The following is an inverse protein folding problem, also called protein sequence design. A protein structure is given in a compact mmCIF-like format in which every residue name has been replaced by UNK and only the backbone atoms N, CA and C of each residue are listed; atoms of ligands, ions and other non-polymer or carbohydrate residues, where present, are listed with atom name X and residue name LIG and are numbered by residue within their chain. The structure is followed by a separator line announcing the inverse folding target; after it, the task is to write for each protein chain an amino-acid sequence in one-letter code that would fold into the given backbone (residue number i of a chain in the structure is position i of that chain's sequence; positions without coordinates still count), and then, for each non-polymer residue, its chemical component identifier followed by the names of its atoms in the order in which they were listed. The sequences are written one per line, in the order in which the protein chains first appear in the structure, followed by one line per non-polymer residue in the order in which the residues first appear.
data_IF_675112108533
#
_entry.id   IF_675112108533
#
_cell.length_a   1.000
_cell.length_b   1.000
_cell.length_c   1.000
_cell.angle_alpha   90.00
_cell.angle_beta   90.00
_cell.angle_gamma   90.00
#
_symmetry.space_group_name_H-M   'P 1'
#
loop_
_entity.id
_entity.type
_entity.pdbx_description
1 polymer ?
#
# COMPACT_ATOMS: atom_id res chain seq x y z
N UNK A 1 -13.70 11.47 45.83
CA UNK A 1 -14.41 11.22 44.32
C UNK A 1 -12.79 11.55 43.36
N UNK A 2 -12.40 10.22 43.03
CA UNK A 2 -11.25 9.96 42.18
C UNK A 2 -11.88 9.17 41.34
N UNK A 3 -11.31 9.38 39.59
CA UNK A 3 -12.29 8.93 39.00
C UNK A 3 -11.91 7.35 38.66
N UNK A 4 -13.21 6.74 38.52
CA UNK A 4 -13.22 5.06 38.08
C UNK A 4 -13.41 5.55 36.74
N UNK A 5 -12.36 5.46 35.78
CA UNK A 5 -12.53 4.75 34.34
C UNK A 5 -10.77 4.26 33.84
N UNK A 6 -10.64 3.23 34.58
CA UNK A 6 -9.88 2.23 33.65
C UNK A 6 -10.72 1.53 32.80
N UNK A 7 -10.51 2.26 31.48
CA UNK A 7 -11.14 1.45 30.20
C UNK A 7 -10.39 -0.15 30.14
N UNK A 8 -10.70 -0.74 30.86
CA UNK A 8 -9.58 -2.38 30.33
C UNK A 8 -10.56 -2.71 28.76
N UNK A 9 -9.09 -1.86 27.58
CA UNK A 9 -9.32 -2.50 26.40
C UNK A 9 -8.64 -3.66 26.73
N UNK A 10 -9.88 -5.47 26.17
CA UNK A 10 -9.97 -6.60 26.39
C UNK A 10 -8.67 -7.08 25.19
N UNK A 11 -7.71 -7.33 25.56
CA UNK A 11 -6.78 -8.48 25.18
C UNK A 11 -5.24 -8.30 25.70
N UNK A 12 -5.03 -6.91 27.19
CA UNK A 12 -3.55 -6.94 27.04
C UNK A 12 -3.73 -7.48 28.45
N UNK A 13 -2.22 -8.60 28.33
CA UNK A 13 -1.83 -9.45 29.11
C UNK A 13 -0.77 -8.47 30.13
N UNK A 14 -0.95 -8.73 31.56
CA UNK A 14 -1.16 -8.24 32.62
C UNK A 14 -0.50 -8.90 33.80
N UNK A 15 0.56 -8.40 34.74
CA UNK A 15 0.92 -9.56 35.93
C UNK A 15 -0.31 -9.11 36.49
N UNK A 16 -0.58 -10.03 37.88
CA UNK A 16 -1.54 -9.90 38.76
C UNK A 16 -1.29 -8.79 39.86
N UNK A 17 0.34 -9.11 40.45
CA UNK A 17 0.82 -7.82 41.38
C UNK A 17 1.25 -6.47 40.64
N UNK A 18 1.23 -6.36 39.79
CA UNK A 18 1.93 -5.33 39.36
C UNK A 18 1.41 -5.02 37.70
N UNK A 19 -0.15 -4.45 37.88
CA UNK A 19 -0.89 -4.08 36.40
C UNK A 19 -0.27 -3.13 35.50
N UNK A 20 0.02 -2.00 35.94
CA UNK A 20 1.36 -1.12 35.43
C UNK A 20 2.82 -1.57 34.98
N UNK A 21 3.35 -2.42 35.21
CA UNK A 21 4.65 -2.74 35.10
C UNK A 21 4.68 -3.12 33.59
N UNK A 22 5.98 -2.84 32.89
CA UNK A 22 6.30 -3.35 31.41
C UNK A 22 6.26 -4.77 31.95
N UNK A 23 6.02 -5.40 31.07
CA UNK A 23 6.72 -6.81 30.49
C UNK A 23 7.63 -6.81 29.21
N UNK A 24 9.10 -7.75 29.62
CA UNK A 24 9.72 -7.96 29.02
C UNK A 24 9.92 -9.16 28.14
N UNK A 25 9.88 -8.95 26.82
CA UNK A 25 9.62 -10.45 25.80
C UNK A 25 10.65 -11.03 25.68
N UNK A 26 11.13 -12.59 26.54
CA UNK A 26 12.22 -13.25 25.80
C UNK A 26 12.25 -13.96 24.85
N UNK A 27 12.86 -13.72 23.51
CA UNK A 27 12.58 -14.19 22.04
C UNK A 27 13.24 -15.79 22.66
N UNK A 28 13.85 -16.04 23.07
CA UNK A 28 14.94 -17.24 23.18
C UNK A 28 14.24 -18.20 24.00
N UNK A 29 13.24 -17.75 24.77
CA UNK A 29 12.31 -19.06 25.70
C UNK A 29 10.75 -19.15 24.96
N UNK A 30 10.49 -17.80 24.29
CA UNK A 30 8.95 -17.62 23.68
C UNK A 30 8.37 -17.13 25.18
N UNK A 31 8.76 -16.47 25.84
CA UNK A 31 8.07 -16.22 27.64
C UNK A 31 7.85 -14.58 27.24
N UNK A 32 6.64 -14.08 28.04
CA UNK A 32 6.67 -12.35 28.51
C UNK A 32 6.53 -12.69 30.16
N UNK A 33 7.69 -11.73 30.36
CA UNK A 33 8.44 -11.14 31.99
C UNK A 33 7.93 -10.06 32.51
N UNK A 34 7.18 -10.36 33.71
CA UNK A 34 7.52 -9.21 34.36
C UNK A 34 8.65 -8.64 35.21
N UNK A 35 8.75 -7.23 34.40
CA UNK A 35 10.25 -6.59 35.23
C UNK A 35 10.22 -6.16 36.44
N UNK A 36 9.43 -6.34 37.35
CA UNK A 36 9.18 -6.02 38.84
C UNK A 36 9.41 -6.99 39.53
N UNK A 37 8.65 -8.46 38.85
CA UNK A 37 8.49 -9.45 39.84
C UNK A 37 8.74 -10.95 39.35
N UNK A 38 9.84 -10.86 37.92
CA UNK A 38 9.45 -11.91 37.26
C UNK A 38 8.77 -13.13 36.82
N UNK A 39 7.62 -12.48 37.26
CA UNK A 39 6.71 -13.85 37.35
C UNK A 39 6.17 -13.77 35.25
N UNK A 40 6.53 -14.53 35.02
CA UNK A 40 5.78 -15.12 33.40
C UNK A 40 4.26 -15.04 32.96
N UNK A 41 4.09 -14.35 32.60
CA UNK A 41 2.40 -13.71 32.19
C UNK A 41 1.66 -14.29 30.83
N UNK A 42 2.63 -15.20 30.24
CA UNK A 42 2.08 -15.25 28.91
C UNK A 42 3.36 -16.40 28.57
N UNK A 43 3.10 -17.44 28.09
CA UNK A 43 3.96 -18.12 26.87
C UNK A 43 3.61 -18.22 25.44
N UNK A 44 4.82 -18.56 25.14
CA UNK A 44 4.72 -18.88 23.14
C UNK A 44 4.26 -17.68 22.82
N UNK A 45 5.13 -16.65 22.82
CA UNK A 45 5.33 -15.41 22.37
C UNK A 45 5.62 -15.81 20.90
N UNK A 46 4.73 -15.52 19.55
CA UNK A 46 4.50 -15.65 18.44
C UNK A 46 5.54 -14.52 17.73
N UNK A 47 7.07 -14.93 17.27
CA UNK A 47 7.94 -14.02 17.14
C UNK A 47 7.26 -12.94 15.76
N UNK A 48 6.92 -12.10 15.74
CA UNK A 48 6.39 -10.92 14.83
C UNK A 48 7.00 -10.45 13.57
N UNK A 49 8.67 -10.82 14.13
CA UNK A 49 9.99 -10.58 13.53
C UNK A 49 9.96 -10.89 11.69
N UNK A 50 10.93 -10.99 10.65
CA UNK A 50 11.08 -11.55 9.97
C UNK A 50 11.27 -13.11 9.34
N UNK A 51 10.45 -13.46 9.10
CA UNK A 51 10.07 -14.79 8.77
C UNK A 51 11.20 -15.39 8.51
N UNK A 52 11.64 -16.68 9.34
CA UNK A 52 12.75 -17.72 9.38
C UNK A 52 13.36 -17.78 7.63
N UNK A 53 14.33 -17.34 7.04
CA UNK A 53 15.19 -17.17 5.64
C UNK A 53 15.93 -18.80 6.30
N UNK A 54 15.33 -19.65 5.35
CA UNK A 54 15.54 -20.90 5.30
C UNK A 54 16.74 -20.68 3.97
N UNK A 55 17.99 -20.46 4.64
CA UNK A 55 19.36 -19.97 3.19
C UNK A 55 18.97 -21.57 2.44
N UNK A 56 19.06 -22.80 2.82
CA UNK A 56 19.20 -24.11 2.29
C UNK A 56 18.01 -24.19 0.88
N UNK A 57 17.51 -23.45 0.52
CA UNK A 57 16.57 -23.47 -0.48
C UNK A 57 16.79 -22.66 -1.97
N UNK A 58 17.39 -21.96 -2.30
CA UNK A 58 17.90 -20.75 -3.07
C UNK A 58 17.86 -21.28 -4.55
N UNK A 59 18.03 -22.60 -4.98
CA UNK A 59 17.80 -23.10 -5.91
C UNK A 59 16.28 -23.42 -7.04
N UNK A 60 15.29 -23.55 -5.96
CA UNK A 60 14.05 -23.32 -6.00
C UNK A 60 13.35 -22.02 -5.49
N UNK A 61 12.62 -21.10 -6.76
CA UNK A 61 12.47 -20.18 -6.12
C UNK A 61 10.77 -19.91 -5.51
N UNK A 62 10.30 -20.84 -5.11
CA UNK A 62 9.40 -21.76 -4.15
C UNK A 62 9.90 -21.85 -2.37
N UNK A 63 9.23 -21.01 -1.60
CA UNK A 63 9.38 -20.52 -0.42
C UNK A 63 8.30 -22.00 0.38
N UNK A 64 8.33 -22.31 0.66
CA UNK A 64 7.11 -23.69 1.16
C UNK A 64 6.70 -23.35 2.32
N UNK A 65 7.28 -22.65 3.19
CA UNK A 65 6.79 -21.71 4.41
C UNK A 65 5.97 -20.57 4.28
N UNK A 66 6.27 -19.90 3.24
CA UNK A 66 5.18 -18.70 2.71
C UNK A 66 3.65 -19.00 2.65
N UNK A 67 3.12 -18.97 3.54
CA UNK A 67 1.69 -19.39 3.09
C UNK A 67 0.51 -18.09 2.91
N UNK A 68 1.25 -17.09 1.96
CA UNK A 68 0.43 -15.93 1.33
C UNK A 68 1.74 -15.11 0.71
N UNK A 69 0.49 -14.38 -0.04
CA UNK A 69 1.32 -13.39 -1.36
C UNK A 69 1.46 -12.40 -0.44
N UNK A 70 2.48 -11.21 -0.85
CA UNK A 70 2.75 -10.16 -0.37
C UNK A 70 1.35 -9.08 -0.94
N UNK A 71 0.58 -8.44 0.02
CA UNK A 71 -0.37 -7.49 -0.68
C UNK A 71 -0.32 -6.54 -1.00
N UNK A 72 -0.84 -5.55 -1.88
CA UNK A 72 -0.72 -4.05 -1.86
C UNK A 72 -1.48 -3.52 -1.46
N UNK A 73 -1.30 -2.38 -0.19
CA UNK A 73 -1.99 -2.30 0.32
C UNK A 73 -3.08 -0.46 -0.49
N UNK A 74 -2.24 -0.42 -1.40
CA UNK A 74 -2.76 0.71 -2.11
C UNK A 74 -3.71 -0.09 -3.39
N UNK A 75 -4.11 -1.23 -3.27
CA UNK A 75 -5.51 -1.58 -4.18
C UNK A 75 -6.33 -2.04 -2.48
N UNK A 76 -7.60 -1.90 -3.15
CA UNK A 76 -8.67 -2.59 -2.59
C UNK A 76 -8.69 -3.90 -2.19
N UNK A 77 -7.79 -3.93 -1.32
CA UNK A 77 -7.40 -5.56 -0.73
C UNK A 77 -8.44 -6.25 -0.37
N UNK A 78 -9.60 -6.51 -1.02
CA UNK A 78 -10.32 -7.46 -0.49
C UNK A 78 -10.86 -8.21 -1.83
N UNK A 79 -10.45 -8.73 -2.71
CA UNK A 79 -10.23 -9.50 -3.25
C UNK A 79 -9.16 -10.99 -2.67
N UNK A 80 -9.86 -11.58 -2.07
CA UNK A 80 -9.33 -12.92 -1.85
C UNK A 80 -9.04 -13.95 -3.17
N UNK A 81 -8.68 -13.71 -3.94
CA UNK A 81 -8.80 -14.36 -5.44
C UNK A 81 -7.22 -14.83 -5.58
N UNK A 82 -7.18 -16.07 -6.33
CA UNK A 82 -5.82 -16.85 -6.53
C UNK A 82 -6.34 -16.13 -8.50
N UNK A 83 -5.23 -16.26 -8.91
CA UNK A 83 -5.03 -16.90 -10.36
C UNK A 83 -4.96 -17.79 -10.44
N UNK A 84 -5.53 -18.92 -11.47
CA UNK A 84 -5.23 -20.12 -12.02
C UNK A 84 -4.54 -20.17 -12.90
N UNK A 85 -3.04 -20.56 -13.05
CA UNK A 85 -1.82 -20.67 -13.62
C UNK A 85 -2.19 -21.66 -15.10
N UNK A 86 -1.45 -21.26 -16.06
CA UNK A 86 -1.84 -22.65 -17.37
C UNK A 86 -1.63 -24.08 -17.04
N UNK A 87 -2.14 -24.68 -17.30
CA UNK A 87 -2.39 -25.36 -16.67
C UNK A 87 -1.07 -26.54 -17.69
N UNK A 88 -0.33 -27.74 -16.86
CA UNK A 88 0.73 -28.28 -16.85
C UNK A 88 0.05 -29.40 -17.72
N UNK A 89 0.54 -29.97 -18.89
CA UNK A 89 -0.24 -31.41 -19.18
C UNK A 89 -1.06 -31.35 -20.68
N UNK A 90 -1.25 -32.22 -21.41
CA UNK A 90 -2.01 -32.47 -22.36
C UNK A 90 -3.22 -32.10 -21.98
N UNK A 91 -3.93 -33.18 -20.80
CA UNK A 91 -5.17 -32.88 -20.46
C UNK A 91 -6.03 -31.65 -20.05
N UNK A 92 -4.61 -30.80 -19.98
CA UNK A 92 -5.31 -29.14 -19.64
C UNK A 92 -5.54 -28.43 -20.79
N UNK A 93 -5.25 -28.99 -21.94
CA UNK A 93 -5.87 -28.12 -23.10
C UNK A 93 -6.48 -28.95 -23.97
N UNK A 94 -7.74 -28.23 -24.90
CA UNK A 94 -9.04 -28.72 -25.77
C UNK A 94 -8.21 -29.41 -26.89
N UNK A 95 -9.18 -29.90 -27.66
CA UNK A 95 -8.79 -30.80 -28.84
C UNK A 95 -7.72 -29.55 -30.06
N UNK A 96 -8.51 -28.40 -29.71
CA UNK A 96 -7.86 -27.35 -30.45
C UNK A 96 -6.80 -26.20 -29.54
N UNK A 97 -6.04 -27.05 -28.69
CA UNK A 97 -4.99 -25.84 -28.00
C UNK A 97 -5.39 -25.10 -26.72
N UNK A 98 -6.39 -24.95 -26.93
CA UNK A 98 -6.70 -24.23 -25.89
C UNK A 98 -7.24 -24.38 -25.04
N UNK A 99 -6.51 -23.58 -23.45
CA UNK A 99 -6.22 -24.04 -22.14
C UNK A 99 -7.58 -24.24 -21.52
N UNK A 100 -8.63 -25.38 -21.17
CA UNK A 100 -9.29 -25.43 -20.85
C UNK A 100 -9.93 -24.52 -19.26
N UNK A 101 -8.61 -24.68 -18.37
CA UNK A 101 -8.93 -23.84 -17.32
C UNK A 101 -8.62 -22.22 -17.69
N UNK A 102 -9.23 -21.31 -18.22
CA UNK A 102 -9.68 -19.41 -18.46
C UNK A 102 -9.25 -19.10 -17.13
N UNK A 103 -8.96 -18.11 -16.39
CA UNK A 103 -8.96 -17.79 -15.91
C UNK A 103 -9.90 -16.59 -15.97
N UNK A 104 -11.24 -16.79 -15.50
CA UNK A 104 -12.37 -16.00 -15.83
C UNK A 104 -12.85 -14.66 -14.83
N UNK A 105 -11.61 -14.94 -13.48
CA UNK A 105 -12.32 -13.74 -12.65
C UNK A 105 -11.65 -12.22 -13.47
N UNK A 106 -12.45 -11.44 -13.63
CA UNK A 106 -12.08 -9.97 -13.90
C UNK A 106 -12.13 -9.20 -12.83
N UNK A 107 -10.59 -8.69 -12.26
CA UNK A 107 -10.19 -7.64 -11.30
C UNK A 107 -11.37 -7.03 -11.40
N UNK A 108 -11.83 -5.94 -10.17
CA UNK A 108 -12.89 -5.02 -10.26
C UNK A 108 -12.76 -3.78 -11.05
N UNK A 109 -13.29 -3.92 -11.25
CA UNK A 109 -13.61 -2.89 -12.39
C UNK A 109 -12.76 -1.17 -11.99
N UNK A 110 -12.99 -1.09 -10.71
CA UNK A 110 -12.32 0.42 -9.84
C UNK A 110 -10.66 -0.69 -9.67
N UNK A 111 -10.08 -1.74 -9.76
CA UNK A 111 -8.21 -2.13 -8.92
C UNK A 111 -7.96 -2.00 -10.31
N UNK A 112 -8.64 -2.44 -11.57
CA UNK A 112 -7.84 -2.47 -12.67
C UNK A 112 -7.92 -0.90 -13.74
N UNK A 113 -8.78 0.24 -12.98
CA UNK A 113 -8.59 1.34 -13.57
C UNK A 113 -7.40 2.05 -12.50
N UNK A 114 -7.35 1.85 -11.31
CA UNK A 114 -5.82 1.47 -10.46
C UNK A 114 -5.20 1.03 -10.75
N UNK A 115 -5.19 -0.02 -11.36
CA UNK A 115 -3.70 -0.89 -12.12
C UNK A 115 -2.95 -0.05 -12.88
N UNK A 116 -4.24 0.20 -14.04
CA UNK A 116 -3.54 0.49 -15.36
C UNK A 116 -3.01 2.13 -14.62
N UNK A 117 -3.43 2.63 -13.76
CA UNK A 117 -2.66 4.03 -13.94
C UNK A 117 -1.29 3.73 -12.87
N UNK A 118 -1.38 3.00 -11.82
CA UNK A 118 -0.03 2.98 -11.27
C UNK A 118 1.11 1.96 -12.60
N UNK A 119 0.26 1.62 -13.59
CA UNK A 119 1.49 1.25 -14.71
C UNK A 119 1.78 2.55 -15.40
N UNK A 120 0.79 3.51 -15.71
CA UNK A 120 1.22 5.08 -16.35
C UNK A 120 2.39 5.94 -15.55
N UNK A 121 1.80 5.55 -13.81
CA UNK A 121 2.89 6.41 -13.40
C UNK A 121 3.91 6.26 -13.25
N UNK A 122 4.36 4.69 -13.32
CA UNK A 122 5.92 4.07 -13.21
C UNK A 122 6.57 4.38 -14.74
N UNK A 123 5.54 4.23 -15.80
CA UNK A 123 6.20 4.63 -17.11
C UNK A 123 6.31 6.23 -17.32
N UNK A 124 5.84 7.15 -16.49
CA UNK A 124 6.20 8.18 -16.85
C UNK A 124 7.39 8.33 -15.59
N UNK A 125 7.68 8.02 -14.65
CA UNK A 125 8.71 7.74 -13.42
C UNK A 125 9.86 7.60 -14.00
N UNK A 126 10.12 6.26 -15.01
CA UNK A 126 11.27 5.51 -15.78
C UNK A 126 11.58 6.44 -16.86
N UNK A 127 10.61 7.29 -17.40
CA UNK A 127 11.66 8.16 -18.59
C UNK A 127 12.26 9.42 -18.12
N UNK A 128 11.88 9.84 -16.60
CA UNK A 128 12.68 11.04 -15.52
C UNK A 128 13.60 10.45 -15.03
N UNK A 129 13.88 9.22 -14.93
CA UNK A 129 14.22 8.76 -13.98
C UNK A 129 14.14 9.14 -12.28
N UNK A 130 13.16 8.98 -11.84
CA UNK A 130 12.28 9.60 -10.69
C UNK A 130 12.76 8.01 -9.66
N UNK A 131 13.56 8.68 -8.36
CA UNK A 131 13.44 7.80 -7.51
C UNK A 131 12.14 6.69 -7.49
N UNK A 132 12.02 5.48 -7.02
CA UNK A 132 10.89 4.74 -6.49
C UNK A 132 9.66 5.52 -5.37
N UNK A 133 10.59 5.66 -4.59
CA UNK A 133 10.40 7.08 -2.98
C UNK A 133 9.06 7.78 -3.70
N UNK A 134 9.54 8.38 -4.83
CA UNK A 134 8.35 9.57 -5.87
C UNK A 134 7.42 8.81 -6.07
N UNK A 135 7.76 7.49 -6.94
CA UNK A 135 6.16 7.07 -7.44
C UNK A 135 5.43 6.56 -6.19
N UNK A 136 5.93 5.94 -5.03
CA UNK A 136 5.23 5.35 -4.42
C UNK A 136 4.14 6.62 -3.87
N UNK A 137 4.56 7.43 -3.29
CA UNK A 137 4.03 9.14 -2.97
C UNK A 137 3.49 9.06 -3.81
N UNK A 138 3.55 9.18 -5.25
CA UNK A 138 2.31 9.28 -6.51
C UNK A 138 1.62 8.40 -6.68
N UNK A 139 1.50 7.37 -6.44
CA UNK A 139 -0.08 6.24 -5.87
C UNK A 139 -0.33 6.49 -5.39
N UNK A 140 0.24 6.72 -3.71
CA UNK A 140 -0.84 6.98 -2.69
C UNK A 140 -1.91 8.59 -2.70
N UNK A 141 -1.38 9.47 -3.10
CA UNK A 141 -1.92 10.81 -3.99
C UNK A 141 -3.31 10.32 -4.86
N UNK A 142 -2.65 9.27 -5.81
CA UNK A 142 -3.72 9.10 -6.68
C UNK A 142 -4.88 8.12 -6.29
N UNK A 143 -4.55 7.34 -5.44
CA UNK A 143 -5.38 6.80 -4.58
C UNK A 143 -5.98 7.16 -3.71
N UNK A 144 -5.92 8.05 -2.83
CA UNK A 144 -6.56 9.09 -1.86
C UNK A 144 -7.92 10.15 -3.14
N UNK A 145 -7.67 10.56 -4.49
CA UNK A 145 -7.84 11.18 -5.26
C UNK A 145 -9.36 9.98 -5.80
N UNK A 146 -8.60 8.81 -6.01
CA UNK A 146 -9.36 8.05 -6.73
C UNK A 146 -10.47 7.98 -5.83
N UNK A 147 -10.66 7.65 -4.15
CA UNK A 147 -10.93 7.32 -3.64
C UNK A 147 -12.32 8.56 -2.81
N UNK A 148 -11.76 9.85 -3.01
CA UNK A 148 -12.56 10.90 -2.85
C UNK A 148 -13.99 11.02 -3.91
N UNK A 149 -13.11 10.39 -5.10
CA UNK A 149 -14.51 10.53 -5.91
C UNK A 149 -14.32 12.03 -6.52
N UNK A 150 -13.59 13.04 -6.35
CA UNK A 150 -13.70 14.47 -6.41
C UNK A 150 -13.54 14.73 -7.31
N UNK A 151 -12.89 14.32 -8.57
CA UNK A 151 -12.12 14.42 -10.01
C UNK A 151 -12.87 13.73 -11.25
N UNK A 152 -13.92 12.53 -10.41
CA UNK A 152 -14.56 12.03 -11.04
C UNK A 152 -15.42 12.66 -12.89
N UNK A 153 -14.17 11.77 -13.88
CA UNK A 153 -15.34 12.18 -15.39
C UNK A 153 -14.07 13.43 -15.81
N UNK A 154 -12.47 13.12 -15.58
CA UNK A 154 -11.34 13.71 -16.40
C UNK A 154 -10.76 12.48 -16.28
N UNK A 155 -9.59 12.98 -17.45
CA UNK A 155 -9.04 11.51 -17.83
C UNK A 155 -7.72 11.51 -16.45
N UNK A 156 -7.93 9.72 -16.68
CA UNK A 156 -6.87 9.12 -15.60
C UNK A 156 -5.72 10.06 -15.38
N UNK A 157 -4.76 10.17 -16.89
CA UNK A 157 -3.70 9.97 -17.01
C UNK A 157 -3.42 11.43 -16.42
N UNK A 158 -4.11 12.64 -16.98
CA UNK A 158 -3.59 13.64 -16.37
C UNK A 158 -4.24 14.03 -14.87
N UNK A 159 -5.03 13.35 -14.20
CA UNK A 159 -4.67 12.83 -12.88
C UNK A 159 -3.69 12.11 -12.10
N UNK A 160 -3.05 11.12 -13.14
CA UNK A 160 -1.83 10.77 -12.51
C UNK A 160 -0.97 11.74 -12.62
N UNK A 161 -0.06 12.55 -13.89
CA UNK A 161 0.89 13.44 -13.99
C UNK A 161 0.52 14.41 -13.00
N UNK A 162 -0.31 15.00 -12.39
CA UNK A 162 -0.64 15.96 -11.40
C UNK A 162 -0.54 15.30 -10.07
N UNK A 163 -0.99 13.79 -9.94
CA UNK A 163 -0.09 13.64 -8.78
C UNK A 163 1.31 13.51 -8.89
N UNK A 164 1.91 13.29 -9.70
CA UNK A 164 2.89 13.03 -10.18
C UNK A 164 4.36 14.32 -10.15
N UNK A 165 3.10 15.57 -10.38
CA UNK A 165 4.23 16.59 -10.35
C UNK A 165 3.98 17.23 -8.62
N UNK A 166 2.40 16.73 -7.70
CA UNK A 166 2.60 17.03 -6.49
C UNK A 166 3.97 16.18 -6.13
N UNK A 167 4.03 15.14 -6.22
CA UNK A 167 4.58 14.01 -5.37
C UNK A 167 6.09 14.81 -5.56
N UNK A 168 6.79 15.19 -6.89
CA UNK A 168 8.18 15.67 -6.86
C UNK A 168 8.38 16.86 -5.74
N UNK A 169 7.12 17.65 -6.26
CA UNK A 169 7.66 19.10 -5.15
C UNK A 169 7.37 18.52 -3.81
N UNK A 170 6.86 17.68 -3.44
CA UNK A 170 6.93 17.13 -1.94
C UNK A 170 8.21 16.68 -1.27
N UNK A 171 9.14 16.19 -2.24
CA UNK A 171 10.47 15.53 -1.87
C UNK A 171 11.17 16.35 -2.39
N UNK A 172 10.99 17.43 -2.46
CA UNK A 172 11.75 18.55 -2.53
C UNK A 172 12.61 18.49 -3.97
N UNK A 173 12.37 17.59 -4.83
CA UNK A 173 12.86 17.76 -6.44
C UNK A 173 12.02 18.00 -7.55
N UNK A 174 11.66 19.74 -7.26
CA UNK A 174 10.58 20.31 -8.50
C UNK A 174 11.08 20.15 -9.69
N UNK A 175 9.98 19.12 -10.20
CA UNK A 175 10.33 19.14 -12.32
C UNK A 175 9.28 20.09 -12.77
N UNK A 176 9.72 20.85 -13.91
CA UNK A 176 8.93 22.01 -14.58
C UNK A 176 7.63 21.59 -14.93
N UNK A 177 6.86 21.93 -15.22
CA UNK A 177 5.78 21.53 -15.66
C UNK A 177 5.85 20.67 -17.12
N UNK A 178 6.43 21.57 -18.05
CA UNK A 178 6.75 20.99 -19.28
C UNK A 178 7.30 19.39 -19.54
N UNK A 179 8.45 19.34 -18.35
CA UNK A 179 8.73 18.03 -18.69
C UNK A 179 7.63 16.67 -18.13
N UNK A 180 7.24 16.70 -17.10
CA UNK A 180 6.10 16.06 -16.98
C UNK A 180 4.81 15.73 -18.42
N UNK A 181 4.81 17.15 -19.18
CA UNK A 181 3.70 17.06 -20.06
C UNK A 181 4.02 16.42 -20.95
N UNK A 182 5.42 16.42 -20.84
CA UNK A 182 6.21 15.71 -22.73
C UNK A 182 5.89 14.39 -22.50
N UNK A 183 5.94 13.68 -21.06
CA UNK A 183 5.95 12.15 -20.70
C UNK A 183 4.43 11.76 -20.60
N UNK A 184 3.46 12.36 -20.29
CA UNK A 184 2.34 11.92 -20.33
C UNK A 184 1.96 11.80 -22.04
N UNK A 185 2.11 13.00 -22.47
CA UNK A 185 1.31 13.48 -24.22
C UNK A 185 1.91 12.48 -25.45
N UNK A 186 1.58 11.70 -25.83
CA UNK A 186 1.96 11.66 -27.56
C UNK A 186 0.91 12.75 -27.96
N UNK A 187 2.06 14.21 -27.92
CA UNK A 187 1.56 15.22 -28.88
C UNK A 187 0.03 14.95 -28.88
N UNK A 188 -1.32 15.03 -28.84
CA UNK A 188 -2.58 15.39 -29.27
C UNK A 188 -3.50 15.87 -28.61
N UNK A 189 -3.25 16.62 -27.44
CA UNK A 189 -4.21 17.86 -26.88
C UNK A 189 -3.30 18.82 -26.16
N UNK A 190 -3.52 19.76 -27.10
CA UNK A 190 -3.11 21.38 -26.76
C UNK A 190 -4.29 21.98 -25.74
N UNK A 191 -4.12 21.32 -24.69
CA UNK A 191 -5.66 21.84 -23.53
C UNK A 191 -5.05 22.07 -22.15
N UNK A 192 -3.97 23.41 -22.07
CA UNK A 192 -3.06 23.78 -20.74
C UNK A 192 -4.16 24.13 -19.70
N UNK A 193 -5.32 24.04 -20.00
CA UNK A 193 -6.02 24.46 -19.28
C UNK A 193 -6.55 23.77 -18.13
N UNK A 194 -6.56 22.36 -18.36
CA UNK A 194 -6.88 21.14 -17.47
C UNK A 194 -5.80 20.82 -16.76
N UNK A 195 -4.57 20.67 -16.47
CA UNK A 195 -4.14 20.84 -15.72
C UNK A 195 -4.14 22.02 -14.11
N UNK A 196 -4.53 23.22 -14.68
CA UNK A 196 -4.43 24.20 -13.68
C UNK A 196 -5.72 24.27 -13.02
N UNK A 197 -6.71 23.86 -13.58
CA UNK A 197 -7.97 23.24 -12.64
C UNK A 197 -7.93 22.33 -12.00
N UNK A 198 -7.13 21.03 -12.60
CA UNK A 198 -7.07 19.90 -11.46
C UNK A 198 -6.31 20.06 -10.50
N UNK A 199 -5.00 21.04 -10.59
CA UNK A 199 -4.06 21.97 -10.06
C UNK A 199 -4.65 22.74 -8.69
N UNK A 200 -5.48 23.62 -9.07
CA UNK A 200 -6.50 23.96 -7.75
C UNK A 200 -6.98 23.49 -7.37
N UNK A 201 -7.79 22.76 -8.03
CA UNK A 201 -8.91 21.84 -7.11
C UNK A 201 -7.93 20.63 -6.06
N UNK A 202 -6.95 20.25 -6.63
CA UNK A 202 -6.20 19.61 -5.89
C UNK A 202 -5.37 19.94 -4.98
N UNK A 203 -4.92 20.86 -4.80
CA UNK A 203 -3.93 21.84 -4.13
C UNK A 203 -5.04 22.64 -3.11
N UNK A 204 -6.14 22.85 -3.11
CA UNK A 204 -7.12 22.96 -2.16
C UNK A 204 -7.63 21.98 -1.61
N UNK A 205 -7.97 20.64 -2.07
CA UNK A 205 -7.94 19.45 -1.55
C UNK A 205 -6.71 19.17 -0.26
N UNK A 206 -5.79 19.30 -1.22
CA UNK A 206 -4.31 18.98 -0.25
C UNK A 206 -4.13 19.82 1.34
N UNK A 207 -4.32 20.96 0.20
CA UNK A 207 -4.33 22.34 1.80
C UNK A 207 -5.24 21.68 2.94
N UNK A 208 -6.58 21.15 2.40
CA UNK A 208 -7.41 20.62 3.62
C UNK A 208 -6.52 19.60 4.24
N UNK A 209 -6.40 18.85 3.63
CA UNK A 209 -5.56 17.72 3.94
C UNK A 209 -4.25 17.57 4.72
N UNK A 210 -3.79 18.95 4.62
CA UNK A 210 -2.64 18.87 5.40
C UNK A 210 -2.63 19.56 6.88
N UNK A 211 -3.96 20.61 6.48
CA UNK A 211 -4.37 20.66 7.68
C UNK A 211 -5.25 19.91 8.76
N UNK A 212 -5.59 18.91 8.34
CA UNK A 212 -5.79 17.43 9.35
C UNK A 212 -4.43 16.82 9.71
N UNK A 213 -3.71 16.72 9.00
CA UNK A 213 -2.47 16.18 9.50
C UNK A 213 -1.94 16.85 10.37
N UNK A 214 -2.11 18.13 10.17
CA UNK A 214 -0.88 18.77 11.21
C UNK A 214 -1.80 19.00 12.57
N UNK A 215 -3.06 18.93 12.37
CA UNK A 215 -3.74 18.42 13.49
C UNK A 215 -4.07 17.69 15.07
N UNK A 216 -3.83 16.60 13.43
CA UNK A 216 -3.75 14.92 14.23
C UNK A 216 -2.07 14.90 15.03
N UNK A 217 -1.33 15.46 14.47
CA UNK A 217 -0.03 15.66 14.94
C UNK A 217 0.14 16.39 16.15
N UNK A 218 -0.91 17.52 16.43
CA UNK A 218 -0.91 18.43 17.46
C UNK A 218 -1.51 17.82 19.02
N UNK A 219 -2.17 16.42 18.46
CA UNK A 219 -3.69 16.07 19.73
C UNK A 219 -2.48 14.99 20.08
N UNK A 220 -1.36 14.20 19.97
CA UNK A 220 -0.70 13.46 20.43
C UNK A 220 0.50 14.08 21.54
#
# INVERSE_FOLDING_TARGET
MYNLFYRMEANKVCCYAHPDAPLIEDYRAGDQICSDCGLVVGDRVIDVGSEWRTFSNEKSGTDPSRVGGPENPLLNGSDLSTVIGPGRGDASFDDFGVSKYQNRRTMSSSDRALINAFREINGMADRINLAKTIVDRANNLFKQVHDGKNLKGRSNDAISSACLYIACRQEGVPRTFKVINYCCFNLSDSNSNWTDIVFRKFVLSARSQRRKLDVASSSS
#
